data_IF_979161603824
#
_entry.id   IF_979161603824
#
_cell.length_a   1.000
_cell.length_b   1.000
_cell.length_c   1.000
_cell.angle_alpha   90.00
_cell.angle_beta   90.00
_cell.angle_gamma   90.00
#
_symmetry.space_group_name_H-M   'P 1'
#
loop_
_entity.id
_entity.type
_entity.pdbx_description
1 polymer ?
#
# COMPACT_ATOMS: atom_id res chain seq x y z
N UNK A 1 -2.16 10.89 4.67
CA UNK A 1 -3.48 10.09 4.99
C UNK A 1 -3.52 10.06 6.41
N UNK A 2 -5.15 10.14 6.09
CA UNK A 2 -5.82 10.22 7.56
C UNK A 2 -5.93 8.80 8.60
N UNK A 3 -6.92 8.33 7.43
CA UNK A 3 -6.76 6.72 8.30
C UNK A 3 -6.21 5.40 7.56
N UNK A 4 -5.14 5.48 6.89
CA UNK A 4 -4.15 4.50 7.02
C UNK A 4 -4.75 3.81 5.72
N UNK A 5 -6.11 3.69 5.82
CA UNK A 5 -6.99 2.16 4.69
C UNK A 5 -8.01 3.22 3.20
N UNK A 6 -8.29 2.73 2.93
CA UNK A 6 -8.78 3.16 1.41
C UNK A 6 -10.29 2.86 2.33
N UNK A 7 -11.47 4.08 2.21
CA UNK A 7 -12.98 3.85 2.00
C UNK A 7 -13.68 2.64 1.71
N UNK A 8 -13.42 2.46 0.28
CA UNK A 8 -14.03 1.16 0.08
C UNK A 8 -13.48 -0.43 -0.65
N UNK A 9 -12.59 -0.14 1.02
CA UNK A 9 -12.49 -1.78 0.97
C UNK A 9 -13.04 -2.93 0.43
N UNK A 10 -12.67 -3.75 -0.14
CA UNK A 10 -13.51 -5.13 -0.40
C UNK A 10 -13.28 -6.32 -0.36
N UNK A 11 -13.61 -7.73 0.04
CA UNK A 11 -12.51 -8.91 -0.06
C UNK A 11 -11.83 -9.31 -1.14
N UNK A 12 -12.80 -8.64 -2.70
CA UNK A 12 -12.31 -9.17 -3.61
C UNK A 12 -12.40 -7.71 -5.05
N UNK A 13 -11.65 -7.85 -6.13
CA UNK A 13 -11.82 -6.58 -6.72
C UNK A 13 -13.02 -6.35 -7.38
N UNK A 14 -14.39 -6.96 -7.67
CA UNK A 14 -16.12 -7.39 -7.76
C UNK A 14 -16.65 -6.58 -6.01
N UNK A 15 -16.17 -6.87 -5.24
CA UNK A 15 -16.78 -5.97 -4.39
C UNK A 15 -16.56 -4.87 -4.10
N UNK A 16 -14.65 -4.53 -3.73
CA UNK A 16 -14.28 -2.84 -4.29
C UNK A 16 -15.00 -2.18 -4.89
N UNK A 17 -15.36 -2.90 -6.39
CA UNK A 17 -15.74 -1.83 -6.99
C UNK A 17 -17.23 -1.83 -6.78
N UNK A 18 -18.00 -2.75 -5.89
CA UNK A 18 -19.34 -2.52 -5.91
C UNK A 18 -19.53 -1.72 -4.52
N UNK A 19 -18.66 -1.54 -3.83
CA UNK A 19 -18.39 -0.89 -2.67
C UNK A 19 -18.01 1.25 -3.31
N UNK A 20 -17.59 0.86 -4.35
CA UNK A 20 -17.34 2.30 -4.74
C UNK A 20 -18.30 3.14 -5.47
N UNK A 21 -18.99 2.16 -5.88
CA UNK A 21 -20.51 2.98 -6.75
C UNK A 21 -21.72 2.98 -5.45
N UNK A 22 -21.85 2.44 -4.96
CA UNK A 22 -23.06 2.06 -3.67
C UNK A 22 -22.63 1.66 -2.22
N UNK A 23 -21.65 1.82 -1.47
CA UNK A 23 -21.05 1.84 -0.44
C UNK A 23 -21.08 3.64 0.20
N UNK A 24 -21.94 3.91 0.93
CA UNK A 24 -21.58 5.26 1.49
C UNK A 24 -20.36 5.20 2.20
N UNK A 25 -19.61 6.41 2.28
CA UNK A 25 -18.20 6.67 2.95
C UNK A 25 -18.48 6.39 4.47
N UNK A 26 -18.04 5.68 5.23
CA UNK A 26 -17.66 5.29 6.41
C UNK A 26 -16.77 5.98 7.52
N UNK A 27 -17.10 6.97 8.57
CA UNK A 27 -15.75 7.63 9.35
C UNK A 27 -16.25 6.90 10.71
N UNK A 28 -15.34 6.74 11.39
CA UNK A 28 -15.24 6.29 13.08
C UNK A 28 -15.90 7.48 13.54
N UNK A 29 -16.53 7.26 14.62
CA UNK A 29 -16.83 8.12 15.34
C UNK A 29 -16.45 9.18 15.96
N UNK A 30 -15.08 8.61 16.59
CA UNK A 30 -13.93 9.12 17.75
C UNK A 30 -13.73 10.78 16.51
N UNK A 31 -13.39 10.22 15.32
CA UNK A 31 -12.64 11.48 14.24
C UNK A 31 -13.81 12.37 13.59
N UNK A 32 -14.90 12.02 13.71
CA UNK A 32 -16.43 12.91 13.23
C UNK A 32 -16.51 13.87 14.03
N UNK A 33 -16.07 13.50 15.43
CA UNK A 33 -15.89 14.67 17.25
C UNK A 33 -14.83 15.20 16.78
N UNK A 34 -13.31 14.73 16.66
CA UNK A 34 -12.20 15.52 16.78
C UNK A 34 -12.58 16.07 15.02
N UNK A 35 -12.43 15.78 14.67
CA UNK A 35 -11.55 16.39 12.89
C UNK A 35 -13.17 16.31 12.00
N UNK A 36 -14.43 16.89 12.49
CA UNK A 36 -15.50 17.24 11.56
C UNK A 36 -15.10 18.06 10.39
N UNK A 37 -14.80 19.21 9.85
CA UNK A 37 -14.03 19.19 8.53
C UNK A 37 -13.21 18.62 7.92
N UNK A 38 -12.78 17.65 7.86
CA UNK A 38 -12.08 16.63 7.72
C UNK A 38 -12.92 16.04 7.21
N UNK A 39 -13.88 15.25 7.83
CA UNK A 39 -14.89 14.19 7.55
C UNK A 39 -15.71 14.77 6.21
N UNK A 40 -16.06 15.97 6.37
CA UNK A 40 -17.25 17.38 5.27
C UNK A 40 -16.34 16.81 4.29
N UNK A 41 -15.09 17.45 4.32
CA UNK A 41 -14.12 17.33 3.21
C UNK A 41 -14.18 16.26 1.87
N UNK A 42 -13.79 15.15 3.04
CA UNK A 42 -13.77 13.65 2.44
C UNK A 42 -15.33 13.62 1.61
N UNK A 43 -15.73 13.26 2.15
CA UNK A 43 -17.58 13.21 1.86
C UNK A 43 -18.00 13.70 0.62
N UNK A 44 -17.28 15.34 0.76
CA UNK A 44 -18.00 16.17 -0.89
C UNK A 44 -16.73 15.68 -1.65
N UNK A 45 -15.27 15.34 -1.20
CA UNK A 45 -14.68 14.90 -2.60
C UNK A 45 -15.58 13.38 -3.61
N UNK A 46 -15.50 12.63 -2.24
CA UNK A 46 -15.99 11.19 -2.77
C UNK A 46 -17.40 11.65 -2.77
N UNK A 47 -17.89 12.47 -3.63
CA UNK A 47 -19.73 12.19 -3.63
C UNK A 47 -19.75 12.16 -5.23
N UNK A 48 -20.52 10.68 -5.33
CA UNK A 48 -21.08 10.03 -6.44
C UNK A 48 -21.28 10.89 -7.37
N UNK A 49 -22.41 11.56 -7.54
CA UNK A 49 -22.57 12.50 -8.99
C UNK A 49 -21.41 13.14 -9.10
N UNK A 50 -20.75 13.13 -10.23
CA UNK A 50 -19.71 14.13 -10.14
C UNK A 50 -20.06 15.95 -10.37
N UNK A 51 -21.40 15.99 -10.52
CA UNK A 51 -21.88 17.54 -10.57
C UNK A 51 -21.56 17.89 -9.52
N UNK A 52 -22.05 17.16 -8.35
CA UNK A 52 -21.71 17.70 -6.97
C UNK A 52 -20.39 17.35 -6.24
N UNK A 53 -20.01 17.08 -6.85
CA UNK A 53 -18.76 16.29 -6.52
C UNK A 53 -17.64 18.18 -6.12
N UNK A 54 -16.71 18.57 -4.82
CA UNK A 54 -16.24 19.16 -4.63
C UNK A 54 -14.98 18.78 -5.80
N UNK A 55 -14.99 20.15 -6.09
CA UNK A 55 -13.52 20.54 -7.65
C UNK A 55 -14.38 20.16 -8.75
N UNK A 56 -15.79 19.62 -9.09
CA UNK A 56 -16.18 20.13 -10.41
C UNK A 56 -16.70 21.75 -10.51
N UNK A 57 -17.16 22.32 -10.03
CA UNK A 57 -18.06 23.58 -9.97
C UNK A 57 -17.24 24.61 -9.27
N UNK A 58 -16.56 25.58 -10.59
CA UNK A 58 -15.40 26.53 -9.89
C UNK A 58 -14.24 25.34 -9.81
N UNK A 59 -13.50 24.15 -9.78
CA UNK A 59 -12.30 23.76 -9.69
C UNK A 59 -12.08 23.84 -8.36
N UNK A 60 -10.24 24.14 -8.72
CA UNK A 60 -9.72 23.85 -7.07
C UNK A 60 -9.71 24.71 -5.98
N UNK A 61 -10.25 26.01 -6.64
CA UNK A 61 -10.47 27.15 -5.26
C UNK A 61 -11.34 26.89 -5.00
N UNK A 62 -12.91 25.82 -4.74
CA UNK A 62 -13.74 25.47 -3.86
C UNK A 62 -12.80 24.34 -2.89
N UNK A 63 -12.11 23.64 -3.30
CA UNK A 63 -11.47 22.76 -1.76
C UNK A 63 -10.22 23.72 -1.61
N UNK A 64 -9.51 25.34 -2.19
CA UNK A 64 -8.48 25.39 -1.51
C UNK A 64 -9.30 26.69 0.11
N UNK A 65 -10.62 27.03 0.08
CA UNK A 65 -11.38 28.04 0.67
C UNK A 65 -12.07 26.83 1.65
N UNK A 66 -11.70 25.68 1.32
CA UNK A 66 -12.84 24.79 2.48
C UNK A 66 -12.22 24.52 3.78
N UNK A 67 -12.99 24.94 5.19
CA UNK A 67 -12.85 24.93 6.41
C UNK A 67 -11.80 24.24 6.94
N UNK A 68 -11.36 23.25 6.15
CA UNK A 68 -9.98 22.16 6.51
C UNK A 68 -8.99 22.98 6.30
N UNK A 69 -8.80 23.36 5.47
CA UNK A 69 -8.00 24.51 4.63
C UNK A 69 -7.69 26.04 5.46
N UNK A 70 -8.52 25.74 6.52
CA UNK A 70 -8.39 27.42 6.90
C UNK A 70 -6.91 27.77 7.50
N UNK A 71 -6.50 28.41 7.18
CA UNK A 71 -4.72 29.49 7.41
C UNK A 71 -3.44 28.52 6.47
N UNK A 72 -3.92 27.92 5.99
CA UNK A 72 -3.37 27.53 4.88
C UNK A 72 -3.05 28.92 3.75
N UNK A 73 -1.54 28.95 4.03
CA UNK A 73 -0.97 30.02 2.81
C UNK A 73 -0.31 29.12 1.54
N UNK A 74 -1.57 28.83 0.76
CA UNK A 74 -1.33 28.20 -0.35
C UNK A 74 0.31 28.54 -1.54
N UNK A 75 -0.12 30.20 -1.78
CA UNK A 75 0.84 30.59 -2.01
C UNK A 75 2.85 30.87 -1.89
N UNK A 76 2.89 30.19 -0.47
CA UNK A 76 3.82 29.98 0.46
C UNK A 76 4.77 28.58 0.19
N UNK A 77 3.52 27.85 -0.52
CA UNK A 77 3.62 26.14 -0.23
C UNK A 77 4.72 25.57 -0.64
N UNK A 78 5.36 25.72 -1.83
CA UNK A 78 6.33 26.09 -2.63
C UNK A 78 7.57 26.48 -2.22
N UNK A 79 7.73 27.43 -1.16
CA UNK A 79 8.51 28.07 -0.64
C UNK A 79 8.69 27.08 0.63
N UNK A 80 8.00 26.02 0.87
CA UNK A 80 8.24 25.62 2.51
C UNK A 80 9.54 25.16 2.89
N UNK A 81 10.34 25.19 3.48
CA UNK A 81 11.69 25.04 3.57
C UNK A 81 12.09 24.12 4.36
N UNK A 82 11.13 23.63 5.55
CA UNK A 82 10.75 22.32 6.70
C UNK A 82 9.57 21.74 6.67
N UNK A 83 9.88 20.30 6.11
CA UNK A 83 8.60 19.72 5.41
C UNK A 83 8.05 18.73 6.89
N UNK A 84 6.96 18.76 7.15
CA UNK A 84 7.13 17.58 8.77
C UNK A 84 7.74 16.56 9.03
N UNK A 85 7.97 15.53 7.54
CA UNK A 85 9.04 14.84 7.63
C UNK A 85 9.93 14.89 6.80
N UNK A 86 11.56 15.04 7.12
CA UNK A 86 12.82 14.85 6.17
C UNK A 86 13.03 13.22 6.41
N UNK A 87 12.83 12.67 5.73
CA UNK A 87 13.94 11.15 5.35
C UNK A 87 15.04 11.52 5.70
N UNK A 88 15.82 10.21 6.43
CA UNK A 88 16.87 10.30 6.76
C UNK A 88 17.86 9.80 5.85
N UNK A 89 19.06 10.45 5.27
CA UNK A 89 20.03 10.15 4.41
C UNK A 89 19.97 8.72 4.09
N UNK A 90 20.03 8.75 3.26
CA UNK A 90 19.93 7.15 2.97
C UNK A 90 21.49 6.92 3.29
N UNK A 91 21.51 5.82 4.12
CA UNK A 91 22.59 5.31 4.98
C UNK A 91 23.91 5.01 3.15
N UNK A 92 25.16 5.40 2.96
CA UNK A 92 25.77 5.38 1.98
C UNK A 92 26.26 3.98 1.41
N UNK A 93 25.12 2.68 1.39
CA UNK A 93 25.37 1.79 0.54
C UNK A 93 25.04 2.47 -0.77
N UNK A 94 25.23 3.29 -1.28
CA UNK A 94 24.93 4.12 -2.49
C UNK A 94 25.68 3.56 -3.68
N UNK A 95 26.98 3.02 -3.16
CA UNK A 95 27.97 2.40 -4.07
C UNK A 95 27.43 1.11 -4.17
N UNK A 96 26.85 0.28 -4.18
CA UNK A 96 26.02 -0.70 -4.39
C UNK A 96 24.48 -0.28 -5.04
N UNK A 97 24.14 -0.61 -6.38
CA UNK A 97 22.94 0.31 -6.97
C UNK A 97 21.65 -0.47 -6.16
N UNK A 98 21.44 -1.12 -4.96
CA UNK A 98 20.53 -1.36 -4.52
C UNK A 98 19.19 -0.20 -3.83
N UNK A 99 19.15 0.60 -5.18
CA UNK A 99 17.35 0.63 -4.81
C UNK A 99 16.42 -0.76 -4.55
N UNK A 100 15.35 -0.69 -4.36
CA UNK A 100 14.45 -1.68 -4.73
C UNK A 100 13.99 -1.90 -5.91
N UNK A 101 15.08 -3.02 -7.12
CA UNK A 101 15.00 -3.42 -8.06
C UNK A 101 13.42 -4.29 -8.15
N UNK A 102 12.77 -3.92 -8.72
CA UNK A 102 11.42 -5.00 -9.40
C UNK A 102 11.81 -6.08 -10.03
N UNK A 103 12.47 -5.88 -11.03
CA UNK A 103 13.56 -6.90 -11.42
C UNK A 103 13.92 -7.87 -10.59
N UNK A 104 14.68 -7.77 -9.61
CA UNK A 104 15.83 -8.60 -8.57
C UNK A 104 14.16 -9.30 -7.67
N UNK A 105 13.27 -8.35 -7.25
CA UNK A 105 12.17 -9.21 -6.61
C UNK A 105 11.66 -10.66 -7.57
N UNK A 106 11.47 -9.73 -8.23
CA UNK A 106 10.61 -10.90 -9.39
C UNK A 106 11.80 -11.95 -9.96
N UNK A 107 13.12 -11.79 -10.17
CA UNK A 107 13.80 -12.71 -10.21
C UNK A 107 14.25 -13.73 -9.52
N UNK A 108 14.12 -13.47 -7.97
CA UNK A 108 13.96 -14.22 -6.91
C UNK A 108 12.69 -14.97 -6.18
N UNK A 109 11.77 -14.75 -6.78
CA UNK A 109 10.50 -15.40 -6.60
C UNK A 109 10.52 -16.06 -8.16
N UNK A 110 10.86 -16.41 -8.89
CA UNK A 110 11.25 -17.81 -9.86
C UNK A 110 12.42 -18.60 -9.26
N UNK A 111 13.05 -17.99 -8.32
CA UNK A 111 14.51 -19.13 -8.30
C UNK A 111 13.24 -20.60 -7.50
N UNK A 112 13.46 -21.62 -8.48
CA UNK A 112 12.76 -22.52 -7.75
C UNK A 112 13.96 -23.18 -6.47
N UNK A 113 13.68 -23.60 -5.18
CA UNK A 113 13.63 -23.66 -4.11
C UNK A 113 14.72 -25.30 -4.06
N UNK A 114 16.21 -24.31 -3.71
CA UNK A 114 17.38 -25.42 -4.11
C UNK A 114 16.94 -26.70 -3.53
N UNK A 115 17.33 -28.32 -3.85
CA UNK A 115 16.82 -29.35 -3.85
C UNK A 115 17.43 -29.50 -2.47
N UNK A 116 17.07 -30.46 -1.78
CA UNK A 116 17.59 -30.62 -0.22
C UNK A 116 19.47 -31.45 -0.39
N UNK A 117 19.94 -31.33 0.75
CA UNK A 117 21.66 -31.70 0.34
C UNK A 117 21.14 -33.44 0.48
N UNK A 118 22.44 -34.21 0.00
CA UNK A 118 21.87 -35.56 -0.46
C UNK A 118 22.24 -36.62 0.90
N UNK A 119 21.89 -37.26 1.58
CA UNK A 119 22.01 -37.65 2.36
C UNK A 119 22.81 -38.87 2.27
N UNK A 120 23.65 -38.69 3.16
CA UNK A 120 24.94 -39.38 3.25
C UNK A 120 24.77 -40.59 4.01
N UNK A 121 24.49 -42.17 2.60
CA UNK A 121 24.25 -43.28 3.05
C UNK A 121 25.49 -43.78 3.56
N UNK A 122 25.67 -44.03 4.85
CA UNK A 122 26.38 -44.88 5.82
C UNK A 122 26.00 -46.65 5.20
N UNK A 123 27.33 -46.62 4.32
CA UNK A 123 27.25 -47.96 3.62
C UNK A 123 27.79 -48.91 4.83
N UNK A 124 26.65 -50.25 5.29
CA UNK A 124 27.19 -51.42 5.81
C UNK A 124 26.82 -52.66 5.21
N UNK A 125 27.77 -53.23 4.64
CA UNK A 125 28.07 -54.33 3.71
C UNK A 125 27.51 -55.99 4.87
N UNK A 126 26.74 -56.44 4.29
CA UNK A 126 26.56 -58.04 4.70
C UNK A 126 27.07 -58.98 2.83
N UNK A 127 27.98 -59.55 3.20
CA UNK A 127 27.35 -60.81 1.76
C UNK A 127 26.72 -62.13 1.98
N UNK A 128 26.06 -62.27 1.82
CA UNK A 128 25.92 -63.83 0.88
C UNK A 128 24.58 -64.23 0.38
N UNK A 129 24.78 -65.10 -0.46
CA UNK A 129 24.21 -66.24 -1.58
C UNK A 129 22.99 -66.84 -1.22
N UNK A 130 21.89 -66.85 -2.12
CA UNK A 130 20.80 -67.43 -2.74
C UNK A 130 21.34 -68.09 -3.47
N UNK A 131 21.54 -69.14 -4.17
CA UNK A 131 21.62 -70.34 -5.01
C UNK A 131 20.24 -70.88 -4.55
N UNK A 132 19.62 -71.21 -5.82
CA UNK A 132 18.79 -72.22 -6.71
C UNK A 132 17.58 -72.53 -5.71
N UNK A 133 16.30 -72.23 -6.94
CA UNK A 133 15.40 -72.77 -7.34
C UNK A 133 15.50 -74.27 -7.00
N UNK A 134 14.16 -74.92 -5.75
CA UNK A 134 13.40 -75.81 -6.40
C UNK A 134 11.75 -75.06 -5.65
#
# INVERSE_FOLDING_TARGET
MAFGRTPFKGKNCKEMFRNVLHREVEFPCDTQCRMPELTDLISRLLQRDPARRLGYAGGTDKIRVHPFFAGMAWDMLADVTHPPYIPPPAEDNAADGKGFDVRDYFKKLHQSPAPPPPESGSSSSSSSDYSSVF
#
